data_IF_396750483762
#
_entry.id   IF_396750483762
#
_cell.length_a   1.000
_cell.length_b   1.000
_cell.length_c   1.000
_cell.angle_alpha   90.00
_cell.angle_beta   90.00
_cell.angle_gamma   90.00
#
_symmetry.space_group_name_H-M   'P 1'
#
loop_
_entity.id
_entity.type
_entity.pdbx_description
1 polymer ?
#
# COMPACT_ATOMS: atom_id res chain seq x y z
N UNK A 1 -41.30 23.79 21.39
CA UNK A 1 -40.75 23.69 20.25
C UNK A 1 -39.30 24.25 20.11
N UNK A 2 -39.15 25.51 20.30
CA UNK A 2 -37.94 26.31 20.36
C UNK A 2 -36.87 26.10 21.54
N UNK A 3 -37.81 26.37 22.22
CA UNK A 3 -36.62 25.65 23.74
C UNK A 3 -36.37 23.91 23.41
N UNK A 4 -37.52 23.11 23.15
CA UNK A 4 -37.16 21.90 22.99
C UNK A 4 -35.65 21.66 22.08
N UNK A 5 -35.67 22.11 21.17
CA UNK A 5 -34.72 21.56 19.76
C UNK A 5 -33.15 22.68 20.79
N UNK A 6 -33.38 23.31 21.37
CA UNK A 6 -32.02 24.31 22.25
C UNK A 6 -31.58 23.37 22.97
N UNK A 7 -32.57 22.50 23.85
CA UNK A 7 -32.09 21.61 24.79
C UNK A 7 -31.25 20.23 23.71
N UNK A 8 -32.05 19.92 22.95
CA UNK A 8 -31.67 18.78 22.34
C UNK A 8 -30.22 19.02 21.86
N UNK A 9 -30.01 20.39 21.38
CA UNK A 9 -28.57 20.95 20.66
C UNK A 9 -27.44 20.61 21.85
N UNK A 10 -28.03 21.52 22.80
CA UNK A 10 -26.90 21.32 23.94
C UNK A 10 -26.87 19.98 24.39
N UNK A 11 -27.38 18.69 24.71
CA UNK A 11 -26.91 17.36 24.87
C UNK A 11 -26.52 16.86 23.50
N UNK A 12 -26.43 17.33 22.42
CA UNK A 12 -25.30 16.88 21.07
C UNK A 12 -24.40 17.73 21.76
N UNK A 13 -24.16 18.87 21.78
CA UNK A 13 -22.38 19.67 21.75
C UNK A 13 -21.88 18.60 23.27
N UNK A 14 -22.60 18.36 24.24
CA UNK A 14 -22.24 17.72 25.08
C UNK A 14 -21.68 16.29 24.67
N UNK A 15 -22.54 15.72 23.73
CA UNK A 15 -21.55 14.31 23.16
C UNK A 15 -20.84 14.32 22.56
N UNK A 16 -20.36 15.91 21.86
CA UNK A 16 -19.44 16.11 20.95
C UNK A 16 -17.99 16.04 21.37
N UNK A 17 -18.35 17.31 22.73
CA UNK A 17 -17.15 17.13 23.42
C UNK A 17 -16.76 16.06 24.02
N UNK A 18 -17.33 14.96 24.81
CA UNK A 18 -16.98 13.73 25.25
C UNK A 18 -16.40 12.74 24.63
N UNK A 19 -16.99 12.66 23.45
CA UNK A 19 -16.14 11.88 21.79
C UNK A 19 -14.89 12.51 21.43
N UNK A 20 -15.22 13.83 21.49
CA UNK A 20 -13.85 14.11 21.50
C UNK A 20 -12.34 14.25 21.89
N UNK A 21 -12.98 14.28 23.35
CA UNK A 21 -12.10 13.69 24.65
C UNK A 21 -11.61 12.36 24.72
N UNK A 22 -12.98 11.02 24.53
CA UNK A 22 -12.49 9.75 24.03
C UNK A 22 -11.43 9.35 23.15
N UNK A 23 -11.60 10.58 22.25
CA UNK A 23 -10.66 9.86 20.76
C UNK A 23 -9.27 10.03 21.01
N UNK A 24 -9.31 11.41 21.40
CA UNK A 24 -7.69 12.51 21.95
C UNK A 24 -7.03 11.47 22.43
N UNK A 25 -7.96 10.72 23.75
CA UNK A 25 -7.14 9.77 25.08
C UNK A 25 -7.00 8.64 23.93
N UNK A 26 -7.88 7.88 22.91
CA UNK A 26 -7.69 6.57 22.25
C UNK A 26 -6.34 6.96 21.40
N UNK A 27 -6.24 7.81 20.61
CA UNK A 27 -4.80 8.06 20.05
C UNK A 27 -3.79 8.38 20.30
N UNK A 28 -3.63 8.56 21.79
CA UNK A 28 -2.32 9.00 22.54
C UNK A 28 -1.86 7.11 23.00
N UNK A 29 -3.21 6.82 23.11
CA UNK A 29 -2.89 5.34 23.52
C UNK A 29 -2.24 4.23 22.45
N UNK A 30 -2.89 4.73 21.22
CA UNK A 30 -1.82 3.59 19.84
C UNK A 30 -0.62 4.31 19.60
N UNK A 31 -0.17 5.74 20.41
CA UNK A 31 1.30 5.74 19.76
C UNK A 31 2.14 5.34 21.13
N UNK A 32 1.50 4.98 22.24
CA UNK A 32 1.93 4.15 23.62
C UNK A 32 2.14 3.03 23.09
N UNK A 33 1.30 2.34 22.57
CA UNK A 33 1.58 0.83 22.07
C UNK A 33 2.34 0.70 20.74
N UNK A 34 2.67 1.56 19.80
CA UNK A 34 3.26 1.40 18.47
C UNK A 34 4.50 1.76 19.21
N UNK A 35 5.13 2.30 20.24
CA UNK A 35 6.35 2.44 21.05
C UNK A 35 6.58 1.49 21.53
N UNK A 36 6.24 1.04 22.30
CA UNK A 36 5.87 -0.34 23.12
C UNK A 36 6.03 -1.81 22.11
N UNK A 37 5.25 -1.62 21.35
CA UNK A 37 5.70 -2.98 20.27
C UNK A 37 6.83 -2.47 19.48
N UNK A 38 7.60 -1.82 19.22
CA UNK A 38 8.53 -1.07 18.69
C UNK A 38 9.87 -2.26 19.36
N UNK A 39 9.93 -1.36 20.66
CA UNK A 39 10.72 -1.73 21.49
C UNK A 39 11.36 -2.99 21.31
N UNK A 40 9.72 -4.03 22.34
CA UNK A 40 9.77 -4.98 22.62
C UNK A 40 9.51 -5.90 21.13
N UNK A 41 10.10 -5.97 19.45
CA UNK A 41 10.34 -6.40 18.38
C UNK A 41 8.31 -7.20 18.05
N UNK A 42 7.42 -6.16 18.88
CA UNK A 42 6.81 -7.47 18.51
C UNK A 42 5.81 -6.95 17.04
N UNK A 43 4.73 -7.59 16.58
CA UNK A 43 4.23 -7.63 15.59
C UNK A 43 3.11 -6.22 15.35
N UNK A 44 3.49 -5.82 14.56
CA UNK A 44 2.73 -4.24 14.23
C UNK A 44 1.48 -4.14 14.15
N UNK A 45 1.02 -5.18 13.15
CA UNK A 45 -0.39 -5.70 12.77
C UNK A 45 -1.13 -6.68 13.89
N UNK A 46 -2.14 -6.44 13.99
CA UNK A 46 -2.67 -7.48 14.60
C UNK A 46 -4.33 -7.87 14.30
N UNK A 47 -4.58 -8.01 13.14
CA UNK A 47 -6.06 -8.05 12.57
C UNK A 47 -7.22 -9.00 13.31
N UNK A 48 -6.45 -9.75 14.13
CA UNK A 48 -7.38 -10.87 15.52
C UNK A 48 -7.56 -9.04 16.39
N UNK A 49 -7.12 -8.27 16.59
CA UNK A 49 -7.00 -7.66 17.90
C UNK A 49 -8.37 -6.58 17.37
N UNK A 50 -8.14 -5.91 15.95
CA UNK A 50 -9.14 -4.99 15.24
C UNK A 50 -10.84 -5.49 14.70
N UNK A 51 -10.89 -7.08 14.50
CA UNK A 51 -12.18 -7.97 14.88
C UNK A 51 -12.83 -8.15 16.25
N UNK A 52 -11.74 -8.11 17.16
CA UNK A 52 -12.32 -8.16 18.16
C UNK A 52 -12.94 -6.87 18.78
N UNK A 53 -12.38 -5.95 18.55
CA UNK A 53 -12.89 -4.32 18.90
C UNK A 53 -14.46 -4.28 17.81
N UNK A 54 -14.35 -4.66 16.69
CA UNK A 54 -15.43 -4.58 15.98
C UNK A 54 -16.55 -5.78 16.99
N UNK A 55 -16.50 -6.91 17.13
CA UNK A 55 -17.13 -7.58 17.72
C UNK A 55 -18.04 -6.86 19.17
N UNK A 56 -17.18 -6.28 20.13
CA UNK A 56 -17.34 -6.17 21.01
C UNK A 56 -18.69 -5.19 20.51
N UNK A 57 -18.08 -3.92 19.70
CA UNK A 57 -19.09 -3.15 19.72
C UNK A 57 -20.15 -3.18 18.90
N UNK A 58 -20.14 -4.18 18.09
CA UNK A 58 -21.26 -4.84 17.79
C UNK A 58 -22.50 -5.34 18.44
N UNK A 59 -21.72 -5.93 19.42
CA UNK A 59 -22.56 -6.76 20.68
C UNK A 59 -23.27 -5.51 21.52
N UNK A 60 -22.73 -4.62 22.00
CA UNK A 60 -23.18 -3.61 22.71
C UNK A 60 -23.80 -2.70 21.69
N UNK A 61 -24.34 -3.06 20.53
CA UNK A 61 -25.29 -2.26 19.88
C UNK A 61 -26.29 -2.68 19.48
N UNK A 62 -26.27 -4.07 19.42
CA UNK A 62 -27.52 -5.84 18.70
C UNK A 62 -28.45 -5.24 18.88
N UNK A 63 -29.61 -4.83 18.09
CA UNK A 63 -30.75 -4.90 17.93
C UNK A 63 -31.17 -2.94 18.11
N UNK A 64 -30.41 -2.15 18.26
CA UNK A 64 -30.77 -0.51 18.41
C UNK A 64 -31.36 -0.46 17.21
N UNK A 65 -31.42 1.51 16.85
CA UNK A 65 -32.19 1.61 15.44
C UNK A 65 -30.93 1.74 14.83
N UNK A 66 -29.60 2.24 15.47
CA UNK A 66 -28.53 2.66 14.83
C UNK A 66 -26.94 1.54 15.08
N UNK A 67 -27.82 0.78 15.06
CA UNK A 67 -26.60 -0.05 14.79
C UNK A 67 -25.35 0.02 14.08
N UNK A 68 -25.88 -0.07 12.37
CA UNK A 68 -24.82 0.31 11.21
C UNK A 68 -24.52 1.43 11.43
N UNK A 69 -25.34 2.56 11.69
CA UNK A 69 -24.11 3.66 11.97
C UNK A 69 -23.27 3.95 13.03
N UNK A 70 -23.75 3.06 13.92
CA UNK A 70 -22.06 3.18 15.42
C UNK A 70 -21.58 2.11 14.83
N UNK A 71 -21.58 1.21 14.05
CA UNK A 71 -20.59 0.11 13.72
C UNK A 71 -19.78 0.80 12.63
N UNK A 72 -20.43 1.50 11.37
CA UNK A 72 -19.38 2.27 10.33
C UNK A 72 -18.61 3.34 10.84
N UNK A 73 -18.86 4.43 11.94
CA UNK A 73 -18.21 5.24 12.67
C UNK A 73 -16.83 4.11 13.19
N UNK A 74 -17.48 3.08 13.91
CA UNK A 74 -16.25 2.45 14.44
C UNK A 74 -15.02 1.87 13.60
N UNK A 75 -15.40 1.62 12.41
CA UNK A 75 -14.79 0.65 11.53
C UNK A 75 -13.60 2.17 10.80
N UNK A 76 -14.09 3.66 10.54
CA UNK A 76 -13.34 4.72 10.56
C UNK A 76 -12.42 5.31 11.41
N UNK A 77 -12.69 4.95 13.06
CA UNK A 77 -11.63 5.07 14.14
C UNK A 77 -10.75 4.08 13.96
N UNK A 78 -11.10 2.53 13.86
CA UNK A 78 -10.07 1.43 13.62
C UNK A 78 -9.05 1.63 12.30
N UNK A 79 -9.69 2.29 11.54
CA UNK A 79 -9.16 2.74 10.33
C UNK A 79 -8.13 4.21 10.40
N UNK A 80 -8.56 4.95 11.01
CA UNK A 80 -7.62 6.36 11.44
C UNK A 80 -6.58 5.61 12.42
N UNK A 81 -6.68 4.90 13.33
CA UNK A 81 -5.72 4.11 14.04
C UNK A 81 -4.95 3.16 13.46
N UNK A 82 -5.20 2.62 12.24
CA UNK A 82 -3.79 1.65 11.30
C UNK A 82 -3.27 2.61 10.98
N UNK A 83 -4.00 3.77 10.49
CA UNK A 83 -3.08 5.42 9.78
C UNK A 83 -2.16 5.78 10.68
N UNK A 84 -2.82 6.29 11.97
CA UNK A 84 -2.05 6.74 13.02
C UNK A 84 -0.30 5.76 13.06
N UNK A 85 -0.66 4.20 13.44
CA UNK A 85 0.24 3.66 13.07
C UNK A 85 1.31 3.38 12.08
N UNK A 86 0.53 3.34 11.01
CA UNK A 86 1.59 3.66 9.80
C UNK A 86 2.48 4.62 9.47
N UNK A 87 1.73 6.22 9.70
CA UNK A 87 2.84 7.05 9.55
C UNK A 87 3.69 6.97 10.60
N UNK A 88 3.78 6.53 12.09
CA UNK A 88 4.90 6.17 12.69
C UNK A 88 5.88 5.96 12.67
N UNK A 89 5.34 4.86 12.42
CA UNK A 89 6.40 3.30 11.32
C UNK A 89 6.75 4.02 10.30
N UNK A 90 5.83 4.30 9.24
CA UNK A 90 6.86 4.79 8.04
C UNK A 90 6.21 6.41 8.05
N UNK A 91 7.84 6.84 7.35
CA UNK A 91 7.40 8.64 7.72
C UNK A 91 7.77 8.46 6.07
N UNK A 92 8.10 7.54 5.21
CA UNK A 92 8.50 7.92 3.77
C UNK A 92 6.91 7.00 2.94
N UNK A 93 7.07 7.08 1.37
CA UNK A 93 6.45 5.79 0.83
C UNK A 93 7.10 4.65 0.89
N UNK A 94 6.29 3.54 0.60
CA UNK A 94 6.33 2.02 0.25
C UNK A 94 6.53 2.02 -1.16
N UNK A 95 7.77 1.68 -2.02
CA UNK A 95 7.57 1.96 -3.46
C UNK A 95 7.91 0.00 -3.75
N UNK A 96 6.89 -0.35 -4.31
CA UNK A 96 7.06 -1.97 -5.14
C UNK A 96 7.43 -2.15 -6.00
N UNK A 97 8.72 -2.66 -6.79
CA UNK A 97 9.23 -2.83 -7.65
C UNK A 97 9.31 -4.08 -8.09
N UNK A 98 9.74 -4.70 -9.09
CA UNK A 98 9.29 -6.35 -9.51
C UNK A 98 9.30 -6.52 -10.55
N UNK A 99 9.63 -7.86 -11.47
CA UNK A 99 9.19 -8.35 -12.61
C UNK A 99 7.40 -8.06 -12.85
N UNK A 100 6.82 -8.13 -14.24
CA UNK A 100 5.58 -7.80 -14.35
C UNK A 100 5.29 -9.87 -13.48
N UNK A 101 3.98 -9.45 -13.25
CA UNK A 101 3.68 -11.06 -12.54
C UNK A 101 3.79 -11.44 -11.39
N UNK A 102 5.12 -10.17 -10.54
CA UNK A 102 6.10 -10.55 -9.18
C UNK A 102 4.50 -10.52 -8.29
N UNK A 103 3.90 -9.71 -8.29
CA UNK A 103 2.71 -9.80 -7.45
C UNK A 103 2.15 -8.46 -7.10
N UNK A 104 3.17 -7.06 -7.19
CA UNK A 104 3.22 -5.50 -7.19
C UNK A 104 1.49 -5.16 -6.62
N UNK A 105 0.57 -5.11 -7.70
CA UNK A 105 -0.49 -4.83 -7.80
C UNK A 105 -1.21 -4.87 -6.20
N UNK A 106 -0.94 -7.01 -6.37
CA UNK A 106 -1.79 -7.40 -5.18
C UNK A 106 -1.13 -7.20 -3.89
N UNK A 107 -0.03 -7.23 -3.95
CA UNK A 107 0.46 -6.88 -2.61
C UNK A 107 0.27 -5.27 -1.94
N UNK A 108 0.09 -4.42 -3.07
CA UNK A 108 -0.03 -2.89 -2.91
C UNK A 108 -1.29 -3.11 -2.70
N UNK A 109 -2.22 -3.28 -3.15
CA UNK A 109 -3.42 -3.37 -2.36
C UNK A 109 -3.83 -4.21 -1.11
N UNK A 110 -3.28 -5.23 -0.78
CA UNK A 110 -3.52 -5.60 0.70
C UNK A 110 -2.74 -4.69 1.71
N UNK A 111 -1.39 -4.08 1.21
CA UNK A 111 -0.41 -3.50 2.43
C UNK A 111 -1.23 -2.00 2.43
N UNK A 112 -1.80 -1.66 1.28
CA UNK A 112 -2.87 -0.21 1.22
C UNK A 112 -4.29 -0.29 2.61
N UNK A 113 -4.47 -1.57 2.27
CA UNK A 113 -5.75 -2.17 3.11
C UNK A 113 -5.07 -2.36 4.77
N UNK A 114 -3.81 -3.32 4.98
CA UNK A 114 -3.40 -3.07 5.97
C UNK A 114 -2.80 -2.18 7.29
N UNK A 115 -2.51 -0.86 6.38
CA UNK A 115 -1.73 -0.03 7.02
C UNK A 115 -2.80 1.35 6.57
N UNK A 116 -3.94 1.29 6.01
CA UNK A 116 -5.08 2.51 5.73
C UNK A 116 -3.92 3.99 5.08
N UNK A 117 -3.03 3.46 4.23
CA UNK A 117 -2.10 3.88 3.20
C UNK A 117 -2.96 4.03 1.90
N UNK A 118 -3.15 5.27 1.18
CA UNK A 118 -3.10 5.73 -0.06
C UNK A 118 -2.42 4.70 -0.64
N UNK A 119 -2.98 4.32 -1.59
CA UNK A 119 -2.46 3.22 -2.91
C UNK A 119 -2.18 4.30 -4.08
N UNK A 120 -0.89 3.78 -4.56
CA UNK A 120 -0.83 4.55 -6.68
C UNK A 120 -0.22 3.33 -7.19
N UNK A 121 -1.46 2.79 -8.02
CA UNK A 121 -0.57 2.10 -9.17
C UNK A 121 0.00 2.92 -10.79
N UNK A 122 1.26 2.98 -10.39
CA UNK A 122 1.71 4.01 -11.38
C UNK A 122 1.15 4.09 -12.77
N UNK A 123 1.03 2.76 -13.28
CA UNK A 123 0.68 2.87 -14.83
C UNK A 123 -0.64 3.09 -15.00
N UNK A 124 -1.45 3.14 -14.22
CA UNK A 124 -2.57 3.22 -14.18
C UNK A 124 -2.82 4.69 -13.93
N UNK A 125 -2.03 5.60 -13.05
CA UNK A 125 -1.65 7.25 -13.05
C UNK A 125 -1.88 7.74 -14.37
N UNK A 126 -0.64 6.74 -14.83
CA UNK A 126 0.07 7.46 -16.13
C UNK A 126 -1.08 7.84 -17.08
N UNK A 127 -1.44 6.13 -17.01
CA UNK A 127 -2.85 6.29 -18.33
C UNK A 127 -3.57 7.36 -18.27
N UNK A 128 -4.44 7.75 -16.83
CA UNK A 128 -5.55 9.02 -16.48
C UNK A 128 -5.03 10.22 -16.76
N UNK A 129 -3.54 10.62 -16.43
CA UNK A 129 -3.12 11.65 -16.47
C UNK A 129 -2.80 12.45 -18.36
N UNK A 130 -2.29 10.69 -18.86
CA UNK A 130 -2.21 11.16 -20.04
C UNK A 130 -3.43 11.14 -21.15
N UNK A 131 -4.61 10.69 -20.76
CA UNK A 131 -5.49 10.02 -21.08
C UNK A 131 -5.42 8.99 -22.28
N UNK A 132 -4.81 8.40 -22.07
CA UNK A 132 -4.58 7.25 -23.01
C UNK A 132 -3.99 5.84 -22.94
N UNK A 133 -3.89 4.56 -23.25
CA UNK A 133 -3.77 3.00 -22.63
C UNK A 133 -2.29 3.26 -22.96
N UNK A 134 -1.49 2.48 -22.12
CA UNK A 134 -0.29 2.92 -22.28
C UNK A 134 0.45 2.04 -23.78
N UNK A 135 -0.27 1.06 -24.31
CA UNK A 135 -0.46 0.62 -25.76
C UNK A 135 -0.35 2.23 -26.77
N UNK A 136 -1.25 2.82 -26.58
CA UNK A 136 -1.48 3.95 -27.51
C UNK A 136 -0.57 4.78 -27.13
N UNK A 137 0.13 4.95 -26.21
CA UNK A 137 1.27 6.20 -25.52
C UNK A 137 2.59 5.75 -26.40
N UNK A 138 2.79 4.11 -26.55
CA UNK A 138 3.94 3.47 -26.97
C UNK A 138 3.55 3.87 -28.67
N UNK A 139 2.46 3.98 -29.00
CA UNK A 139 2.24 3.82 -30.44
C UNK A 139 2.86 4.80 -31.20
N UNK A 140 2.36 6.13 -30.58
CA UNK A 140 1.86 7.65 -30.76
C UNK A 140 3.38 8.33 -30.19
N UNK A 141 4.02 7.77 -29.19
CA UNK A 141 4.99 8.86 -28.52
C UNK A 141 6.62 8.11 -28.37
N UNK A 142 6.02 6.67 -28.39
CA UNK A 142 6.98 6.00 -28.33
C UNK A 142 7.46 5.65 -26.93
N UNK A 143 8.43 5.28 -26.30
CA UNK A 143 8.84 4.00 -25.40
C UNK A 143 9.17 5.31 -24.93
N UNK A 144 10.23 6.23 -24.94
CA UNK A 144 11.11 6.86 -24.89
C UNK A 144 10.21 7.94 -23.71
N UNK A 145 9.28 8.38 -24.47
CA UNK A 145 8.11 9.24 -23.58
C UNK A 145 7.41 8.57 -22.67
N UNK A 146 7.11 7.66 -22.92
CA UNK A 146 6.06 6.45 -21.29
C UNK A 146 7.33 6.66 -20.31
N UNK A 147 8.86 6.39 -20.37
CA UNK A 147 9.83 6.74 -19.85
C UNK A 147 10.40 7.89 -19.13
N UNK A 148 9.88 9.17 -19.84
CA UNK A 148 9.50 9.93 -19.21
C UNK A 148 8.32 10.26 -18.17
N UNK A 149 7.53 9.99 -18.69
CA UNK A 149 5.75 10.21 -17.31
C UNK A 149 6.44 8.94 -16.86
N UNK A 150 7.41 8.10 -16.36
CA UNK A 150 7.10 7.31 -15.01
C UNK A 150 8.69 8.27 -14.20
N UNK A 151 9.43 8.91 -15.29
CA UNK A 151 10.43 9.51 -14.10
C UNK A 151 9.20 10.53 -14.00
N UNK A 152 8.68 11.57 -14.24
CA UNK A 152 8.25 12.93 -14.08
C UNK A 152 7.07 12.31 -12.64
N UNK A 153 6.39 11.38 -13.19
CA UNK A 153 5.46 10.74 -12.01
C UNK A 153 6.24 10.22 -10.42
N UNK A 154 7.26 10.16 -10.60
CA UNK A 154 8.47 9.66 -9.37
C UNK A 154 9.08 11.25 -8.63
N UNK A 155 8.88 12.34 -9.65
CA UNK A 155 9.34 13.51 -9.22
C UNK A 155 7.94 14.12 -8.68
N UNK A 156 6.83 14.14 -8.96
CA UNK A 156 5.55 14.41 -8.15
C UNK A 156 5.41 13.88 -6.98
N UNK A 157 5.76 12.16 -6.82
CA UNK A 157 5.98 11.58 -5.59
C UNK A 157 6.19 12.09 -4.11
N UNK A 158 7.77 12.53 -4.78
CA UNK A 158 8.67 13.42 -3.69
C UNK A 158 7.79 14.50 -2.96
N UNK A 159 6.85 15.30 -3.46
CA UNK A 159 5.64 15.88 -2.20
C UNK A 159 4.58 15.03 -1.66
N UNK A 160 4.87 13.92 -1.90
CA UNK A 160 3.75 13.02 -1.49
C UNK A 160 4.46 11.72 -0.07
N UNK A 161 3.63 11.98 0.24
CA UNK A 161 4.15 10.98 1.76
C UNK A 161 3.17 9.89 2.71
N UNK A 162 3.41 8.74 2.60
CA UNK A 162 2.74 7.58 3.57
C UNK A 162 1.52 6.87 2.39
N UNK A 163 2.30 6.78 1.22
CA UNK A 163 1.83 5.83 0.40
C UNK A 163 2.53 4.70 -0.20
N UNK A 164 1.37 3.71 -0.62
CA UNK A 164 2.19 2.45 -1.17
C UNK A 164 1.75 2.37 -3.26
N UNK A 165 3.05 2.61 -3.32
CA UNK A 165 2.93 2.82 -5.05
C UNK A 165 3.38 1.37 -5.67
N UNK A 166 3.03 0.74 -6.33
CA UNK A 166 3.64 0.11 -7.21
C UNK A 166 3.86 0.56 -8.81
N UNK A 167 5.24 0.16 -9.25
CA UNK A 167 6.05 0.77 -9.77
C UNK A 167 5.86 0.04 -11.11
N UNK A 168 5.72 0.32 -12.41
CA UNK A 168 5.79 -0.49 -13.37
C UNK A 168 6.98 -1.03 -13.73
N UNK A 169 7.03 -1.97 -14.05
CA UNK A 169 8.33 -3.22 -14.24
C UNK A 169 9.66 -2.48 -15.27
N UNK A 170 9.15 -1.10 -15.60
CA UNK A 170 10.47 -0.51 -16.23
C UNK A 170 11.41 0.34 -15.32
N UNK A 171 10.48 0.98 -14.17
CA UNK A 171 10.58 2.21 -13.66
C UNK A 171 12.21 1.75 -13.36
N UNK A 172 12.73 0.70 -12.59
CA UNK A 172 14.13 0.77 -11.87
C UNK A 172 15.25 0.95 -13.53
N UNK A 173 15.09 0.42 -14.41
CA UNK A 173 16.13 0.22 -15.26
C UNK A 173 16.88 1.58 -15.83
N UNK A 174 15.90 3.10 -15.49
CA UNK A 174 16.87 4.26 -15.83
C UNK A 174 17.37 4.75 -13.93
N UNK A 175 18.81 4.70 -14.07
CA UNK A 175 19.14 5.32 -12.78
C UNK A 175 19.08 6.35 -12.15
N UNK A 176 18.71 7.14 -13.19
CA UNK A 176 17.77 8.65 -12.53
C UNK A 176 16.69 8.03 -11.56
N UNK A 177 15.93 7.10 -12.42
CA UNK A 177 14.72 6.52 -10.98
C UNK A 177 14.85 5.72 -10.21
N UNK A 178 16.21 5.35 -10.34
CA UNK A 178 16.48 4.63 -8.89
C UNK A 178 16.90 5.77 -7.34
N UNK A 179 17.35 6.80 -8.35
CA UNK A 179 17.66 8.13 -7.01
C UNK A 179 16.22 8.44 -6.49
N UNK A 180 15.51 9.07 -7.44
CA UNK A 180 14.29 9.32 -6.97
C UNK A 180 13.63 8.71 -6.70
N UNK A 181 13.69 7.30 -6.47
CA UNK A 181 12.84 6.17 -5.90
C UNK A 181 13.73 6.34 -4.15
N UNK A 182 14.70 6.20 -4.21
CA UNK A 182 15.46 6.10 -2.54
C UNK A 182 15.04 7.46 -2.13
N UNK A 183 15.10 8.80 -2.79
CA UNK A 183 14.62 9.93 -1.73
C UNK A 183 13.31 10.10 -1.58
N UNK A 184 12.14 9.18 -2.46
CA UNK A 184 11.06 8.93 -2.02
C UNK A 184 10.50 8.10 -0.92
N UNK A 185 10.76 7.65 -0.99
CA UNK A 185 10.60 5.72 -0.16
C UNK A 185 11.59 4.89 0.16
N UNK A 186 11.07 3.83 0.69
CA UNK A 186 11.61 2.41 0.64
C UNK A 186 11.11 1.64 -0.18
N UNK A 187 12.62 1.05 -1.05
CA UNK A 187 12.01 0.27 -2.38
C UNK A 187 12.08 -1.10 -2.07
N UNK A 188 10.80 -1.75 -2.08
CA UNK A 188 10.85 -3.43 -1.91
C UNK A 188 11.08 -4.05 -3.24
N UNK A 189 11.82 -5.02 -3.31
CA UNK A 189 11.59 -5.45 -4.60
C UNK A 189 11.26 -6.82 -4.53
N UNK A 190 10.21 -6.89 -5.28
CA UNK A 190 9.05 -8.32 -5.29
C UNK A 190 9.45 -9.07 -6.31
N UNK A 191 10.04 -10.60 -5.82
CA UNK A 191 10.72 -11.74 -6.74
C UNK A 191 9.91 -12.92 -6.48
N UNK A 192 9.95 -13.69 -7.86
CA UNK A 192 9.06 -15.07 -7.83
C UNK A 192 9.86 -15.99 -8.99
N UNK A 193 10.08 -17.15 -8.78
CA UNK A 193 10.60 -17.73 -9.95
C UNK A 193 9.70 -17.97 -11.28
N UNK A 194 10.64 -17.77 -12.51
CA UNK A 194 10.02 -17.82 -13.37
C UNK A 194 8.84 -19.01 -13.98
N UNK A 195 8.82 -19.84 -13.39
CA UNK A 195 7.38 -20.78 -13.17
C UNK A 195 6.51 -20.31 -12.63
N UNK A 196 6.95 -19.38 -11.49
CA UNK A 196 5.56 -18.77 -10.75
C UNK A 196 5.08 -17.31 -11.53
N UNK A 197 6.33 -16.81 -12.53
CA UNK A 197 5.90 -15.78 -13.01
C UNK A 197 4.94 -16.50 -14.60
N UNK A 198 5.39 -17.54 -15.21
CA UNK A 198 4.74 -17.76 -16.10
C UNK A 198 3.32 -18.06 -16.00
N UNK A 199 3.22 -18.85 -15.09
CA UNK A 199 1.80 -19.35 -14.36
C UNK A 199 0.64 -17.96 -14.15
N UNK A 200 1.19 -17.44 -13.42
CA UNK A 200 0.85 -16.00 -13.27
C UNK A 200 0.25 -15.30 -14.34
N UNK A 201 0.56 -15.11 -15.60
CA UNK A 201 1.21 -14.40 -17.08
C UNK A 201 0.24 -15.48 -17.93
N UNK A 202 0.84 -16.57 -18.09
CA UNK A 202 0.25 -17.04 -19.26
C UNK A 202 -1.34 -16.49 -20.38
N UNK A 203 -2.04 -16.31 -19.16
CA UNK A 203 -3.38 -16.08 -19.96
C UNK A 203 -3.75 -14.76 -19.55
N UNK A 204 -2.75 -13.58 -20.23
CA UNK A 204 -2.94 -12.48 -20.30
C UNK A 204 -2.50 -11.88 -21.46
N UNK A 205 -3.61 -11.10 -21.80
CA UNK A 205 -3.06 -10.59 -23.46
C UNK A 205 -2.70 -9.31 -23.26
N UNK A 206 -2.44 -8.50 -22.15
CA UNK A 206 -1.98 -7.55 -22.11
C UNK A 206 -0.84 -6.75 -21.99
N UNK A 207 0.00 -7.89 -22.52
CA UNK A 207 1.30 -7.70 -22.08
C UNK A 207 2.59 -7.89 -23.69
N UNK A 208 2.66 -6.86 -23.85
CA UNK A 208 3.46 -6.36 -25.24
C UNK A 208 4.37 -7.24 -25.02
N UNK A 209 5.68 -7.07 -24.09
CA UNK A 209 6.67 -7.83 -23.99
C UNK A 209 6.87 -8.93 -24.04
N UNK A 210 6.12 -9.73 -24.14
CA UNK A 210 5.36 -11.43 -23.90
C UNK A 210 5.11 -12.22 -24.79
N UNK A 211 4.12 -11.30 -25.57
CA UNK A 211 3.22 -11.42 -27.04
C UNK A 211 4.53 -12.38 -28.01
N UNK A 212 4.30 -13.21 -27.88
CA UNK A 212 4.79 -14.08 -28.90
C UNK A 212 6.16 -15.06 -28.60
N UNK A 213 6.78 -14.85 -27.31
CA UNK A 213 7.82 -15.53 -26.68
C UNK A 213 7.45 -15.84 -25.34
N UNK A 214 6.53 -16.50 -24.77
CA UNK A 214 6.04 -16.75 -23.30
C UNK A 214 5.94 -18.03 -23.19
N UNK A 215 7.05 -18.25 -22.68
CA UNK A 215 8.08 -19.38 -22.08
C UNK A 215 8.55 -19.15 -21.11
N UNK A 216 9.33 -20.21 -20.04
CA UNK A 216 9.85 -20.15 -18.96
C UNK A 216 11.28 -20.11 -18.88
N UNK A 217 12.01 -19.85 -20.13
CA UNK A 217 13.09 -19.75 -20.75
C UNK A 217 13.33 -18.47 -21.12
N UNK A 218 12.41 -17.72 -21.95
CA UNK A 218 12.54 -16.65 -22.03
C UNK A 218 12.05 -15.17 -21.26
N UNK A 219 11.63 -15.54 -20.00
CA UNK A 219 11.50 -15.12 -19.04
C UNK A 219 12.50 -14.76 -18.10
N UNK A 220 12.77 -16.19 -17.64
CA UNK A 220 14.32 -16.50 -16.92
C UNK A 220 15.40 -15.10 -17.55
N UNK A 221 15.40 -15.47 -18.85
CA UNK A 221 16.45 -14.53 -19.56
C UNK A 221 15.93 -13.05 -19.09
N UNK A 222 14.43 -12.50 -19.24
CA UNK A 222 14.25 -11.38 -19.41
C UNK A 222 14.38 -10.65 -18.05
N UNK A 223 13.97 -11.27 -17.08
CA UNK A 223 14.05 -11.33 -15.53
C UNK A 223 15.89 -11.27 -14.91
N UNK A 224 16.82 -12.07 -15.60
CA UNK A 224 18.59 -12.28 -15.27
C UNK A 224 18.67 -10.53 -15.76
N UNK A 225 18.26 -10.35 -17.33
CA UNK A 225 19.18 -9.33 -17.62
C UNK A 225 18.47 -7.81 -16.78
N UNK A 226 17.68 -7.21 -16.00
CA UNK A 226 17.21 -6.84 -15.38
C UNK A 226 18.09 -6.91 -13.53
N UNK A 227 18.09 -8.23 -12.97
CA UNK A 227 18.07 -8.45 -11.59
C UNK A 227 19.04 -7.25 -11.48
N UNK A 228 20.46 -7.02 -11.87
CA UNK A 228 21.68 -6.21 -11.32
C UNK A 228 21.03 -5.10 -11.17
N UNK A 229 19.78 -4.36 -11.89
CA UNK A 229 19.37 -2.95 -11.45
C UNK A 229 18.25 -2.90 -10.89
N UNK A 230 17.65 -3.88 -10.33
CA UNK A 230 16.55 -4.28 -9.43
C UNK A 230 17.59 -4.16 -7.70
N UNK A 231 18.53 -4.76 -8.46
CA UNK A 231 19.08 -5.07 -6.70
C UNK A 231 19.24 -3.79 -6.29
N UNK A 232 19.98 -3.02 -7.20
CA UNK A 232 20.98 -1.96 -6.93
C UNK A 232 19.98 -0.87 -6.45
N UNK A 233 18.33 -1.06 -7.15
CA UNK A 233 17.34 -0.76 -6.73
C UNK A 233 16.63 -0.43 -5.04
N UNK A 234 16.58 -1.72 -5.00
CA UNK A 234 16.09 -2.38 -3.98
C UNK A 234 16.87 -1.94 -2.29
N UNK A 235 15.88 -1.77 -1.06
CA UNK A 235 16.53 -1.48 0.21
C UNK A 235 16.20 -2.91 0.90
N UNK A 236 14.99 -3.25 0.48
CA UNK A 236 14.54 -5.05 1.02
C UNK A 236 13.91 -5.74 -0.60
N UNK A 237 14.27 -6.99 -0.47
CA UNK A 237 13.86 -8.10 -1.47
C UNK A 237 12.68 -9.38 -0.82
N UNK A 238 12.05 -9.22 -1.64
CA UNK A 238 10.63 -9.96 -1.13
C UNK A 238 10.76 -11.07 -1.73
N UNK A 239 10.81 -13.08 -1.67
CA UNK A 239 10.22 -13.40 -2.69
C UNK A 239 8.62 -14.18 -2.45
N UNK A 240 8.04 -14.17 -3.56
CA UNK A 240 6.69 -14.43 -3.20
C UNK A 240 6.47 -15.35 -3.74
N UNK A 241 7.04 -16.59 -4.24
CA UNK A 241 6.81 -17.53 -4.80
C UNK A 241 5.98 -18.72 -3.82
N UNK A 242 4.67 -19.22 -4.40
CA UNK A 242 4.04 -20.05 -3.33
C UNK A 242 3.65 -19.88 -2.17
N UNK A 243 4.16 -18.31 -1.65
CA UNK A 243 3.33 -17.52 -0.18
C UNK A 243 1.85 -17.16 -0.49
N UNK A 244 1.16 -17.31 0.49
CA UNK A 244 -0.07 -16.35 0.34
C UNK A 244 0.25 -14.82 0.93
N UNK A 245 -0.80 -14.07 0.53
CA UNK A 245 -0.47 -12.21 0.62
C UNK A 245 -0.39 -12.01 1.89
N UNK A 246 -0.61 -12.61 2.89
CA UNK A 246 -0.85 -11.72 4.28
C UNK A 246 0.72 -12.24 4.99
N UNK A 247 1.17 -13.68 4.52
CA UNK A 247 2.47 -14.17 4.67
C UNK A 247 3.77 -13.19 4.24
N UNK A 248 3.12 -12.25 2.95
CA UNK A 248 4.20 -11.62 2.10
C UNK A 248 4.27 -10.59 2.58
N UNK A 249 3.06 -10.20 3.24
CA UNK A 249 2.88 -8.77 3.81
C UNK A 249 3.47 -8.38 4.94
N UNK A 250 3.80 -9.82 6.05
CA UNK A 250 3.96 -9.64 7.25
C UNK A 250 5.78 -9.43 7.08
N UNK A 251 6.17 -10.46 6.17
CA UNK A 251 7.48 -10.81 5.88
C UNK A 251 8.60 -9.06 5.57
N UNK A 252 7.38 -8.03 4.43
CA UNK A 252 7.62 -6.91 4.13
C UNK A 252 7.58 -6.02 5.39
N UNK A 253 6.62 -5.90 6.43
CA UNK A 253 6.66 -5.27 7.03
C UNK A 253 7.44 -5.67 8.29
N UNK A 254 8.21 -6.25 8.80
CA UNK A 254 9.27 -6.83 9.59
C UNK A 254 10.56 -6.69 9.00
N UNK A 255 10.72 -6.73 7.64
CA UNK A 255 11.63 -6.16 7.11
C UNK A 255 11.93 -4.34 7.04
N UNK A 256 11.26 -3.85 6.96
CA UNK A 256 10.98 -2.42 6.90
C UNK A 256 11.15 -2.12 8.09
N UNK A 257 10.45 -2.61 9.39
CA UNK A 257 10.52 -2.20 10.68
C UNK A 257 12.16 -2.23 10.89
N UNK A 258 12.65 -3.32 10.20
CA UNK A 258 14.53 -3.17 10.73
C UNK A 258 15.00 -2.61 10.09
N UNK A 259 14.80 -1.93 8.89
CA UNK A 259 15.54 -0.78 8.22
C UNK A 259 16.20 0.57 9.22
N UNK A 260 14.92 0.51 9.95
CA UNK A 260 14.98 2.07 10.98
C UNK A 260 15.53 1.50 12.12
N UNK A 261 16.44 0.27 12.34
CA UNK A 261 16.94 0.17 13.59
C UNK A 261 18.58 0.98 13.32
#
# INVERSE_FOLDING_TARGET
MEKELTCLRSIIADCDERITAALKTRMECIEGIITYKRENGLPVLQPEQEKRQLERVAAEVAGTVFEEEILHIFEGIIENSKRIQAKTLFDKNILLIGFMGAGKSTVSAKLSELLAMEIMEMDAYIQKKEGMSIKDIFATNGEEYFRNCESNTLIELRERKHMVVSCGGGVPLREKNVELMKNSGYVVWLTATPEAIYERVKDSTERPLLNGNMNVPFIQNLMESRREKYERAADIVIDTTGKEIETICEELLQKLSALRK
#
